data_IF_138245679521
#
_entry.id   IF_138245679521
#
_cell.length_a   1.000
_cell.length_b   1.000
_cell.length_c   1.000
_cell.angle_alpha   90.00
_cell.angle_beta   90.00
_cell.angle_gamma   90.00
#
_symmetry.space_group_name_H-M   'P 1'
#
loop_
_entity.id
_entity.type
_entity.pdbx_description
1 polymer ?
#
# COMPACT_ATOMS: atom_id res chain seq x y z
N UNK A 1 -0.04 6.30 17.30
CA UNK A 1 0.53 6.12 15.61
C UNK A 1 2.27 6.26 15.72
N UNK A 2 2.34 6.10 14.63
CA UNK A 2 4.06 5.74 14.46
C UNK A 2 3.86 5.98 12.88
N UNK A 3 5.31 7.03 12.57
CA UNK A 3 5.57 8.07 11.21
C UNK A 3 5.67 6.98 10.54
N UNK A 4 5.61 5.51 10.87
CA UNK A 4 6.20 4.82 9.26
C UNK A 4 5.38 3.32 9.24
N UNK A 5 5.79 2.39 8.40
CA UNK A 5 5.27 1.70 7.61
C UNK A 5 4.73 0.30 8.75
N UNK A 6 5.75 -0.24 8.98
CA UNK A 6 5.69 -1.43 10.17
C UNK A 6 5.35 -1.27 11.17
N UNK A 7 5.76 -0.46 11.92
CA UNK A 7 5.30 -0.16 13.55
C UNK A 7 3.76 0.89 13.82
N UNK A 8 2.91 1.65 12.17
CA UNK A 8 2.15 1.47 12.61
C UNK A 8 1.08 0.51 12.29
N UNK A 9 1.51 -0.15 11.12
CA UNK A 9 0.87 -1.43 10.75
C UNK A 9 0.68 -2.13 12.07
N UNK A 10 1.89 -2.86 12.72
CA UNK A 10 1.33 -3.37 13.84
C UNK A 10 0.55 -2.63 15.01
N UNK A 11 0.40 -1.54 15.36
CA UNK A 11 -0.52 -0.74 15.84
C UNK A 11 -1.62 -1.29 15.53
N UNK A 12 -1.97 -0.50 14.66
CA UNK A 12 -3.43 -0.84 14.06
C UNK A 12 -3.89 -2.09 13.99
N UNK A 13 -3.23 -3.22 13.69
CA UNK A 13 -3.68 -4.78 13.90
C UNK A 13 -3.60 -5.18 15.44
N UNK A 14 -2.65 -4.33 15.74
CA UNK A 14 -2.76 -5.04 17.90
C UNK A 14 -3.66 -4.38 18.44
N UNK A 15 -3.92 -2.96 18.06
CA UNK A 15 -4.27 -1.85 19.07
C UNK A 15 -3.65 -1.70 20.14
N UNK A 16 -2.02 -2.00 20.12
CA UNK A 16 -1.09 -1.46 21.06
C UNK A 16 0.01 -0.73 20.46
N UNK A 17 0.21 -0.16 21.24
CA UNK A 17 1.72 0.73 21.28
C UNK A 17 2.41 0.48 20.54
N UNK A 18 2.86 0.56 19.05
CA UNK A 18 3.92 -0.41 18.46
C UNK A 18 5.34 -0.71 19.02
N UNK A 19 6.01 0.02 20.20
CA UNK A 19 6.90 -0.10 20.93
C UNK A 19 6.87 -1.58 21.32
N UNK A 20 6.01 -1.80 22.35
CA UNK A 20 5.19 -2.93 22.64
C UNK A 20 5.60 -4.35 21.78
N UNK A 21 5.12 -4.15 20.71
CA UNK A 21 5.14 -5.15 19.36
C UNK A 21 6.43 -5.57 19.26
N UNK A 22 7.49 -4.51 19.75
CA UNK A 22 8.83 -5.26 19.22
C UNK A 22 9.52 -3.85 17.84
N UNK A 23 8.13 -3.64 16.97
CA UNK A 23 8.29 -3.05 16.18
C UNK A 23 8.77 -1.76 16.24
N UNK A 24 9.79 -1.14 16.34
CA UNK A 24 10.32 0.02 16.13
C UNK A 24 10.54 0.77 15.02
N UNK A 25 10.48 0.50 13.97
CA UNK A 25 10.90 0.92 12.91
C UNK A 25 10.78 -0.01 11.73
N UNK A 26 10.62 0.68 10.16
CA UNK A 26 10.33 0.07 9.20
C UNK A 26 11.07 -1.26 9.05
N UNK A 27 10.62 -2.62 8.45
CA UNK A 27 11.27 -3.94 8.94
C UNK A 27 11.77 -4.07 7.16
N UNK A 28 13.56 -3.75 7.22
CA UNK A 28 14.40 -4.33 5.98
C UNK A 28 14.24 -5.79 6.11
N UNK A 29 13.97 -6.26 4.57
CA UNK A 29 13.84 -7.27 3.60
C UNK A 29 15.46 -8.19 4.50
N UNK A 30 14.69 -9.35 4.75
CA UNK A 30 15.69 -10.41 4.79
C UNK A 30 16.31 -10.57 6.63
N UNK A 31 15.76 -9.24 6.89
CA UNK A 31 16.39 -9.06 8.77
C UNK A 31 15.79 -9.84 9.94
N UNK A 32 15.74 -10.28 11.08
CA UNK A 32 15.51 -10.79 11.93
C UNK A 32 14.59 -10.17 12.49
N UNK A 33 13.64 -9.67 12.03
CA UNK A 33 12.78 -8.66 12.70
C UNK A 33 11.31 -8.90 12.42
N UNK A 34 10.19 -9.66 13.00
CA UNK A 34 8.83 -9.62 12.43
C UNK A 34 7.99 -9.36 14.20
N UNK A 35 6.39 -8.90 13.52
CA UNK A 35 5.21 -9.40 14.56
C UNK A 35 5.80 -10.62 15.46
N UNK A 36 5.64 -10.30 16.48
CA UNK A 36 5.29 -11.59 17.33
C UNK A 36 4.36 -12.42 17.19
N UNK A 37 4.75 -14.16 17.28
CA UNK A 37 3.74 -15.40 17.16
C UNK A 37 2.52 -15.13 18.78
N UNK A 38 2.58 -14.67 19.39
CA UNK A 38 1.85 -14.08 20.31
C UNK A 38 1.04 -13.08 20.10
N UNK A 39 1.34 -12.10 19.79
CA UNK A 39 0.13 -10.80 19.20
C UNK A 39 -0.75 -11.11 18.61
N UNK A 40 -1.87 -10.71 19.16
CA UNK A 40 -3.36 -10.74 18.82
C UNK A 40 -3.73 -9.62 17.81
N UNK A 41 -3.84 -10.00 16.72
CA UNK A 41 -4.39 -8.80 15.88
C UNK A 41 -6.31 -8.82 15.71
N UNK A 42 -6.80 -7.47 15.61
CA UNK A 42 -8.13 -7.55 15.64
C UNK A 42 -8.45 -8.73 14.52
N UNK A 43 -7.77 -9.45 13.49
CA UNK A 43 -8.28 -10.27 12.67
C UNK A 43 -8.36 -11.63 13.32
N UNK A 44 -7.93 -11.92 14.06
CA UNK A 44 -7.99 -12.65 15.27
C UNK A 44 -9.06 -12.98 16.17
N UNK A 45 -9.65 -11.63 16.24
CA UNK A 45 -10.30 -11.53 17.66
C UNK A 45 -11.91 -11.76 16.53
N UNK A 46 -11.84 -11.30 15.51
CA UNK A 46 -13.16 -10.99 14.49
C UNK A 46 -13.46 -12.40 13.79
N UNK A 47 -12.49 -13.38 13.47
CA UNK A 47 -12.01 -14.45 13.14
C UNK A 47 -12.85 -15.67 14.24
N UNK A 48 -12.60 -15.29 15.43
CA UNK A 48 -13.32 -16.00 17.18
C UNK A 48 -14.88 -15.82 16.74
N UNK A 49 -15.27 -14.62 16.45
CA UNK A 49 -16.35 -14.00 16.45
C UNK A 49 -17.41 -14.68 15.25
N UNK A 50 -16.83 -15.37 14.56
CA UNK A 50 -16.79 -16.29 13.09
C UNK A 50 -17.15 -15.08 11.98
N UNK A 51 -16.45 -14.59 11.97
CA UNK A 51 -16.26 -13.66 10.46
C UNK A 51 -15.27 -14.66 9.74
N UNK A 52 -15.38 -14.16 8.10
CA UNK A 52 -14.21 -14.74 7.75
C UNK A 52 -13.36 -13.44 7.31
N UNK A 53 -12.03 -13.96 7.37
CA UNK A 53 -11.16 -12.70 7.62
C UNK A 53 -9.93 -12.88 6.21
N UNK A 54 -9.95 -11.46 5.30
CA UNK A 54 -9.00 -11.83 4.24
C UNK A 54 -8.04 -10.20 4.39
N UNK A 55 -6.90 -10.47 3.72
CA UNK A 55 -6.10 -9.48 3.87
C UNK A 55 -4.99 -9.72 2.28
N UNK A 56 -5.72 -8.23 1.76
CA UNK A 56 -5.14 -8.02 0.30
C UNK A 56 -3.93 -6.56 -0.22
N UNK A 57 -2.61 -6.80 -0.16
CA UNK A 57 -1.77 -6.05 -0.01
C UNK A 57 -0.35 -5.86 0.83
N UNK A 58 -0.01 -4.83 1.08
CA UNK A 58 1.32 -4.66 1.99
C UNK A 58 1.29 -4.74 3.13
N UNK A 59 1.73 -6.02 3.54
CA UNK A 59 1.59 -6.67 4.94
C UNK A 59 2.70 -5.71 5.67
N UNK A 60 4.10 -6.47 5.84
CA UNK A 60 5.16 -5.27 6.09
C UNK A 60 5.62 -5.56 7.60
N UNK A 61 5.18 -6.67 8.20
CA UNK A 61 5.19 -7.37 9.51
C UNK A 61 6.01 -8.19 9.86
N UNK A 62 6.68 -8.45 8.50
CA UNK A 62 7.77 -9.54 8.40
C UNK A 62 8.73 -8.96 7.86
N UNK A 63 10.02 -9.82 7.52
CA UNK A 63 11.13 -9.38 6.18
C UNK A 63 11.28 -10.15 5.31
N UNK A 64 10.10 -10.51 5.01
CA UNK A 64 9.60 -10.66 3.10
C UNK A 64 9.45 -12.16 2.91
N UNK A 65 9.22 -12.20 1.60
CA UNK A 65 8.44 -13.57 1.21
C UNK A 65 9.48 -14.65 1.59
N UNK A 66 10.47 -15.05 1.44
CA UNK A 66 11.65 -16.18 1.82
C UNK A 66 12.02 -16.08 3.54
N UNK A 67 11.62 -15.46 4.23
CA UNK A 67 11.54 -15.59 5.68
C UNK A 67 10.34 -16.51 5.63
N UNK A 68 9.91 -17.45 5.61
CA UNK A 68 9.34 -18.44 5.61
C UNK A 68 8.97 -18.78 7.56
N UNK A 69 10.39 -19.08 7.88
CA UNK A 69 10.43 -18.95 9.27
C UNK A 69 9.51 -18.10 10.65
N UNK A 70 9.10 -16.67 9.94
CA UNK A 70 8.92 -15.26 9.97
C UNK A 70 7.25 -15.37 10.22
N UNK A 71 5.92 -15.44 11.15
CA UNK A 71 5.06 -14.69 10.79
C UNK A 71 4.30 -14.40 9.46
N UNK A 72 3.41 -15.56 9.14
CA UNK A 72 2.46 -14.73 7.94
C UNK A 72 1.18 -14.29 8.28
N UNK A 73 0.74 -13.47 7.19
CA UNK A 73 -0.76 -13.20 7.38
C UNK A 73 -1.71 -14.58 7.83
N UNK A 74 -1.37 -15.51 7.67
CA UNK A 74 -2.08 -16.64 8.47
C UNK A 74 -2.29 -16.50 9.89
N UNK A 75 -0.75 -16.79 10.35
CA UNK A 75 -0.63 -16.65 11.74
C UNK A 75 -1.09 -15.65 12.38
N UNK A 76 -1.51 -14.30 11.90
CA UNK A 76 -2.15 -12.45 12.37
C UNK A 76 -3.60 -13.30 12.59
N UNK A 77 -4.08 -14.48 12.05
CA UNK A 77 -5.63 -14.23 11.96
C UNK A 77 -6.11 -14.14 11.24
N UNK A 78 -5.50 -14.35 9.64
CA UNK A 78 -6.45 -14.28 8.46
C UNK A 78 -6.20 -15.54 7.64
N UNK A 79 -7.62 -15.63 7.28
CA UNK A 79 -8.11 -16.85 6.20
C UNK A 79 -7.77 -16.74 4.89
N UNK A 80 -7.89 -16.29 4.66
CA UNK A 80 -6.92 -15.22 3.44
C UNK A 80 -6.17 -14.47 3.13
N UNK A 81 -5.46 -14.55 2.15
CA UNK A 81 -4.06 -13.64 1.86
C UNK A 81 -4.03 -13.27 0.67
N UNK A 82 -3.37 -12.49 0.15
CA UNK A 82 -2.74 -11.58 -1.20
C UNK A 82 -1.55 -10.95 -0.50
N UNK A 83 -0.37 -11.23 0.17
CA UNK A 83 0.52 -10.38 1.08
C UNK A 83 1.56 -10.43 0.27
N UNK A 84 1.94 -8.82 -0.16
CA UNK A 84 3.21 -8.49 -0.31
C UNK A 84 3.89 -8.37 1.30
N UNK A 85 5.07 -8.99 1.85
CA UNK A 85 5.62 -8.84 3.06
C UNK A 85 6.64 -7.56 3.05
N UNK A 86 7.72 -7.27 2.01
CA UNK A 86 8.35 -6.57 2.02
C UNK A 86 8.77 -5.28 1.67
N UNK A 87 8.02 -4.89 1.03
CA UNK A 87 7.70 -3.40 0.16
C UNK A 87 7.73 -3.53 -1.11
N UNK A 88 7.93 -2.82 -1.77
CA UNK A 88 8.47 -3.13 -3.16
C UNK A 88 9.43 -3.81 -3.77
N UNK A 89 8.93 -4.93 -4.11
CA UNK A 89 9.77 -5.61 -5.04
C UNK A 89 9.36 -5.16 -6.51
N UNK A 90 10.39 -4.10 -6.83
CA UNK A 90 9.97 -3.40 -8.00
C UNK A 90 10.85 -5.12 -9.16
N UNK A 91 10.19 -5.31 -10.07
CA UNK A 91 10.77 -6.23 -11.00
C UNK A 91 12.62 -5.57 -12.17
N UNK A 92 13.29 -6.14 -11.13
CA UNK A 92 14.86 -5.56 -12.23
C UNK A 92 14.97 -5.89 -13.20
N UNK A 93 14.15 -7.33 -13.87
CA UNK A 93 14.36 -7.57 -15.16
C UNK A 93 13.56 -6.77 -15.91
N UNK A 94 13.02 -5.93 -15.92
CA UNK A 94 12.24 -5.18 -16.78
C UNK A 94 13.16 -5.04 -17.93
N UNK A 95 13.25 -5.24 -18.81
CA UNK A 95 14.29 -4.51 -19.99
C UNK A 95 14.47 -3.08 -20.17
N UNK A 96 13.81 -2.45 -19.48
CA UNK A 96 13.89 -0.91 -19.84
C UNK A 96 14.12 0.06 -18.35
N UNK A 97 15.60 -0.32 -17.82
CA UNK A 97 15.97 0.67 -17.13
C UNK A 97 15.92 1.97 -17.53
N UNK A 98 15.71 2.50 -18.38
CA UNK A 98 15.27 3.69 -18.49
C UNK A 98 13.69 4.24 -18.58
N UNK A 99 12.95 3.25 -18.31
CA UNK A 99 11.64 3.30 -18.18
C UNK A 99 10.90 3.12 -16.64
N UNK A 100 11.91 2.85 -15.97
CA UNK A 100 11.87 2.04 -14.46
C UNK A 100 10.84 3.22 -13.64
N UNK A 101 11.35 4.40 -13.91
CA UNK A 101 10.15 4.98 -12.61
C UNK A 101 8.55 4.67 -13.17
N UNK A 102 8.75 4.35 -14.37
CA UNK A 102 7.02 4.19 -15.26
C UNK A 102 6.66 3.24 -14.84
N UNK A 103 7.26 1.92 -14.85
CA UNK A 103 6.99 0.76 -15.60
C UNK A 103 7.54 -0.47 -14.01
N UNK A 104 8.03 0.34 -13.24
CA UNK A 104 8.97 -0.74 -11.98
C UNK A 104 8.05 -1.39 -10.80
N UNK A 105 6.36 -0.91 -11.06
CA UNK A 105 5.44 -0.95 -10.17
C UNK A 105 4.26 -1.95 -11.17
N UNK A 106 4.33 -1.66 -12.28
CA UNK A 106 3.37 -2.03 -13.30
C UNK A 106 2.78 -3.54 -13.04
N UNK A 107 3.91 -4.18 -12.74
CA UNK A 107 4.01 -5.76 -12.70
C UNK A 107 4.35 -6.15 -11.85
N UNK A 108 4.43 -6.71 -10.43
CA UNK A 108 5.13 -6.39 -8.83
C UNK A 108 5.20 -7.94 -9.07
N UNK A 109 6.21 -8.19 -8.43
CA UNK A 109 6.39 -9.68 -7.78
C UNK A 109 6.91 -10.12 -6.60
N UNK A 110 7.12 -11.01 -5.96
CA UNK A 110 7.54 -11.09 -4.59
C UNK A 110 6.26 -11.59 -3.72
N UNK A 111 4.89 -11.66 -4.31
CA UNK A 111 3.48 -11.94 -3.78
C UNK A 111 3.25 -12.98 -3.10
N UNK A 112 2.82 -13.68 -2.07
CA UNK A 112 2.23 -14.83 -1.28
C UNK A 112 0.90 -14.57 -1.07
N UNK A 113 0.18 -15.31 -2.13
CA UNK A 113 -1.16 -15.97 -1.57
C UNK A 113 -1.60 -16.75 -0.76
N UNK A 114 -1.83 -16.74 0.55
CA UNK A 114 -2.03 -17.80 1.51
C UNK A 114 -0.25 -18.34 1.84
N UNK A 115 0.26 -17.47 1.90
CA UNK A 115 1.46 -18.41 2.44
C UNK A 115 2.58 -18.83 1.38
N UNK A 116 2.18 -18.87 0.02
CA UNK A 116 2.97 -19.18 -1.35
C UNK A 116 3.03 -18.26 -2.25
N UNK A 117 4.45 -18.75 -3.15
CA UNK A 117 4.12 -17.40 -3.88
C UNK A 117 3.41 -17.51 -5.31
N UNK A 118 3.14 -16.46 -5.86
CA UNK A 118 2.29 -16.07 -7.12
C UNK A 118 3.38 -15.82 -7.47
N UNK A 119 2.86 -16.46 -9.13
CA UNK A 119 3.61 -15.74 -10.49
C UNK A 119 3.80 -13.91 -10.08
N UNK A 120 4.46 -13.72 -11.15
CA UNK A 120 4.72 -12.29 -11.58
C UNK A 120 3.56 -11.78 -11.88
N UNK A 121 2.53 -10.69 -11.26
CA UNK A 121 1.05 -10.05 -11.69
C UNK A 121 1.46 -9.29 -13.00
N UNK A 122 0.21 -10.28 -13.88
CA UNK A 122 0.06 -9.13 -15.41
C UNK A 122 -0.55 -7.83 -14.94
N UNK A 123 -0.97 -7.35 -14.23
CA UNK A 123 -1.64 -5.85 -13.35
C UNK A 123 -0.79 -5.24 -12.75
N UNK A 124 -0.94 -4.27 -12.47
CA UNK A 124 -0.55 -2.84 -12.07
C UNK A 124 -0.49 -3.71 -10.33
N UNK A 125 0.34 -2.60 -10.01
CA UNK A 125 -0.55 -3.16 -7.90
C UNK A 125 -1.80 -3.00 -7.37
N UNK A 126 -2.07 -1.65 -7.49
CA UNK A 126 -3.31 -1.31 -7.16
C UNK A 126 -4.51 -2.27 -7.57
N UNK A 127 -4.31 -2.05 -9.34
CA UNK A 127 -5.16 -3.27 -9.61
C UNK A 127 -5.18 -4.75 -9.48
N UNK A 128 -3.97 -4.72 -9.23
CA UNK A 128 -3.61 -6.91 -8.71
C UNK A 128 -4.27 -6.96 -7.65
N UNK A 129 -4.50 -5.84 -5.98
CA UNK A 129 -5.44 -6.18 -5.05
C UNK A 129 -6.68 -5.53 -5.52
N UNK A 130 -7.09 -4.73 -6.04
CA UNK A 130 -8.43 -4.54 -6.25
C UNK A 130 -9.26 -5.99 -6.93
N UNK A 131 -8.75 -6.47 -7.55
CA UNK A 131 -9.24 -7.22 -8.56
C UNK A 131 -8.86 -8.47 -7.49
N UNK A 132 -8.21 -8.85 -6.95
CA UNK A 132 -8.26 -10.03 -5.80
C UNK A 132 -9.25 -10.01 -4.81
N UNK A 133 -9.54 -8.58 -4.07
CA UNK A 133 -10.59 -8.33 -3.35
C UNK A 133 -11.83 -8.55 -3.86
N UNK A 134 -12.27 -8.07 -5.21
CA UNK A 134 -13.62 -8.48 -5.82
C UNK A 134 -13.53 -10.06 -5.92
N UNK A 135 -12.47 -10.56 -6.66
CA UNK A 135 -12.73 -12.03 -6.68
C UNK A 135 -12.83 -12.83 -5.82
N UNK A 136 -11.78 -12.45 -4.38
CA UNK A 136 -12.96 -13.16 -3.09
C UNK A 136 -13.77 -13.04 -2.47
N UNK A 137 -14.85 -11.36 -2.83
CA UNK A 137 -15.80 -11.49 -2.51
C UNK A 137 -16.89 -12.09 -3.36
N UNK A 138 -16.41 -12.17 -4.72
CA UNK A 138 -17.36 -13.18 -5.48
C UNK A 138 -17.68 -14.55 -5.20
N UNK A 139 -16.26 -14.83 -4.66
CA UNK A 139 -16.26 -16.24 -4.36
C UNK A 139 -16.62 -16.69 -2.83
N UNK A 140 -17.28 -15.53 -2.28
CA UNK A 140 -17.65 -15.78 -0.98
C UNK A 140 -19.34 -16.73 -0.91
N UNK A 141 -19.52 -17.67 -0.83
CA UNK A 141 -20.75 -18.49 -0.54
C UNK A 141 -21.54 -18.70 0.32
N UNK A 142 -20.96 -17.86 1.68
CA UNK A 142 -21.96 -17.63 3.02
C UNK A 142 -22.11 -16.64 3.10
N UNK A 143 -23.01 -16.47 4.61
CA UNK A 143 -23.37 -15.35 4.75
C UNK A 143 -23.05 -14.79 6.08
N UNK A 144 -21.71 -15.00 6.41
CA UNK A 144 -21.05 -15.07 7.38
C UNK A 144 -20.60 -13.42 7.06
N UNK A 145 -20.47 -12.66 8.26
CA UNK A 145 -19.86 -10.91 8.11
C UNK A 145 -18.24 -11.58 7.74
N UNK A 146 -17.43 -10.23 7.03
CA UNK A 146 -16.36 -10.57 6.77
C UNK A 146 -15.58 -9.10 7.20
N UNK A 147 -14.42 -9.70 7.69
CA UNK A 147 -13.06 -8.34 7.93
C UNK A 147 -11.61 -8.56 6.95
N UNK A 148 -12.23 -7.52 6.15
CA UNK A 148 -11.56 -7.17 4.70
C UNK A 148 -10.18 -5.93 5.42
N UNK A 149 -8.69 -6.15 5.54
CA UNK A 149 -7.93 -5.60 5.50
C UNK A 149 -7.20 -5.05 3.95
N UNK A 150 -7.24 -4.29 3.15
CA UNK A 150 -7.01 -3.50 2.38
C UNK A 150 -5.76 -2.79 2.19
N UNK A 151 -4.71 -3.36 2.29
CA UNK A 151 -3.29 -2.46 2.32
C UNK A 151 -2.73 -2.31 0.79
N UNK A 152 -3.50 -0.98 0.12
CA UNK A 152 -2.29 -0.50 -1.22
C UNK A 152 -1.15 -0.13 -0.88
N UNK A 153 -0.40 -0.23 -1.99
CA UNK A 153 0.80 0.40 -1.83
C UNK A 153 1.27 1.62 -2.52
N UNK A 154 0.22 2.42 -3.33
CA UNK A 154 -0.51 3.47 -3.81
C UNK A 154 -0.51 4.23 -2.84
N UNK A 155 0.38 5.79 -2.23
CA UNK A 155 1.11 6.07 -3.01
C UNK A 155 2.97 6.44 -3.16
N UNK A 156 3.19 5.29 -2.57
CA UNK A 156 4.55 4.97 -2.26
C UNK A 156 5.67 5.20 -3.53
N UNK A 157 6.84 5.38 -3.36
CA UNK A 157 7.56 5.38 -4.41
C UNK A 157 8.45 3.69 -4.56
N UNK A 158 8.69 3.76 -5.91
CA UNK A 158 8.67 4.58 -6.82
C UNK A 158 7.53 4.55 -7.68
N UNK A 159 6.84 5.33 -8.01
CA UNK A 159 5.38 5.71 -8.61
C UNK A 159 5.29 5.82 -10.11
N UNK A 160 4.38 4.70 -10.49
CA UNK A 160 3.56 4.78 -11.77
C UNK A 160 2.50 4.77 -12.17
N UNK A 161 2.06 5.41 -12.47
CA UNK A 161 0.15 5.54 -13.13
C UNK A 161 -0.36 5.22 -14.51
N UNK A 162 -1.07 4.56 -14.59
CA UNK A 162 -1.64 4.42 -16.38
C UNK A 162 -1.56 5.86 -17.19
N UNK A 163 -1.43 6.13 -18.61
CA UNK A 163 -1.23 7.17 -19.06
C UNK A 163 -2.75 7.76 -19.06
N UNK A 164 -4.07 7.25 -18.91
CA UNK A 164 -5.42 7.80 -18.86
C UNK A 164 -5.02 8.52 -17.15
N UNK A 165 -4.43 8.41 -16.26
CA UNK A 165 -4.49 9.33 -15.16
C UNK A 165 -3.37 10.67 -15.43
N UNK A 166 -2.05 10.33 -15.89
CA UNK A 166 -0.82 10.98 -16.06
C UNK A 166 -1.48 12.12 -16.96
N UNK A 167 -2.79 12.17 -18.12
CA UNK A 167 -2.98 12.59 -18.88
C UNK A 167 -3.83 13.79 -18.31
N UNK A 168 -4.86 13.37 -17.36
CA UNK A 168 -5.77 14.55 -16.33
C UNK A 168 -4.71 15.43 -15.98
N UNK A 169 -3.48 15.41 -15.51
CA UNK A 169 -2.73 16.12 -14.71
C UNK A 169 -1.36 17.10 -15.31
N UNK A 170 -1.83 16.33 -16.69
CA UNK A 170 -0.46 17.23 -17.44
C UNK A 170 -0.43 18.43 -18.19
N UNK A 171 -1.73 19.05 -18.57
CA UNK A 171 -2.53 20.35 -18.41
C UNK A 171 -2.43 21.06 -17.61
N UNK A 172 -2.29 20.90 -16.42
CA UNK A 172 -2.59 21.69 -15.04
C UNK A 172 -1.15 21.72 -14.47
N UNK A 173 -0.24 20.83 -14.77
CA UNK A 173 1.05 20.65 -14.10
C UNK A 173 1.60 21.79 -14.80
N UNK A 174 1.76 22.29 -16.23
CA UNK A 174 2.60 23.60 -16.51
C UNK A 174 2.05 24.91 -15.92
N UNK A 175 0.87 25.25 -15.43
CA UNK A 175 0.36 26.28 -14.62
C UNK A 175 0.89 26.11 -13.26
N UNK A 176 0.94 25.18 -12.62
CA UNK A 176 1.43 24.36 -11.22
C UNK A 176 2.89 24.61 -11.05
N UNK A 177 3.54 24.07 -12.11
CA UNK A 177 5.20 24.13 -11.84
C UNK A 177 5.54 26.07 -12.26
N UNK A 178 4.69 26.73 -12.29
CA UNK A 178 5.52 28.16 -12.44
C UNK A 178 4.47 28.89 -11.51
N UNK A 179 3.71 28.17 -10.29
CA UNK A 179 3.34 29.29 -9.23
C UNK A 179 4.22 27.99 -8.27
N UNK A 180 4.64 26.95 -8.09
CA UNK A 180 5.13 26.34 -7.27
C UNK A 180 6.69 25.68 -8.13
N UNK A 181 7.95 26.95 -8.21
CA UNK A 181 8.78 25.96 -8.94
C UNK A 181 9.84 25.51 -8.18
N UNK A 182 9.82 25.45 -7.19
CA UNK A 182 10.29 24.60 -5.50
C UNK A 182 9.94 23.32 -5.25
N UNK A 183 9.16 22.75 -6.03
CA UNK A 183 8.09 21.34 -6.02
C UNK A 183 9.06 20.73 -7.41
N UNK A 184 9.74 21.34 -8.03
CA UNK A 184 10.37 20.68 -9.46
C UNK A 184 11.73 21.07 -9.57
N UNK A 185 12.70 19.62 -9.30
CA UNK A 185 14.04 19.93 -9.28
C UNK A 185 14.83 19.01 -9.73
N UNK A 186 16.01 18.97 -10.22
CA UNK A 186 16.85 18.11 -11.10
C UNK A 186 15.98 17.25 -12.27
N UNK A 187 16.34 16.43 -12.75
CA UNK A 187 16.03 15.92 -13.70
C UNK A 187 14.54 16.32 -13.96
N UNK A 188 13.49 16.54 -13.40
CA UNK A 188 11.88 16.51 -13.39
C UNK A 188 12.17 17.87 -13.33
N UNK A 189 12.63 18.76 -13.54
CA UNK A 189 12.12 20.67 -13.67
C UNK A 189 11.80 20.78 -14.79
N UNK A 190 11.83 19.63 -15.79
CA UNK A 190 11.32 20.50 -17.17
C UNK A 190 10.53 19.01 -17.88
N UNK A 191 9.97 18.58 -16.62
CA UNK A 191 8.82 17.16 -17.22
C UNK A 191 7.90 17.31 -16.02
N UNK A 192 7.67 17.96 -15.91
CA UNK A 192 6.29 18.32 -14.50
C UNK A 192 5.25 17.44 -14.18
N UNK A 193 4.52 16.62 -15.08
CA UNK A 193 3.73 15.60 -15.02
C UNK A 193 4.50 14.76 -14.37
N UNK A 194 5.75 14.33 -14.53
CA UNK A 194 6.36 13.24 -13.77
C UNK A 194 7.39 13.27 -12.56
N UNK A 195 6.78 14.34 -12.04
CA UNK A 195 7.13 15.19 -10.91
C UNK A 195 5.91 14.81 -9.40
N UNK A 196 5.30 16.04 -9.67
CA UNK A 196 3.62 16.13 -8.85
C UNK A 196 2.75 15.74 -9.86
N UNK A 197 2.45 15.61 -10.95
CA UNK A 197 1.72 15.40 -12.08
C UNK A 197 1.87 13.69 -11.53
N UNK A 198 2.14 12.95 -11.78
CA UNK A 198 2.75 11.52 -11.57
C UNK A 198 2.12 11.15 -10.22
N UNK A 199 2.99 11.95 -8.79
CA UNK A 199 2.21 11.74 -7.56
C UNK A 199 0.11 12.02 -7.55
N UNK A 200 -0.17 12.96 -8.25
CA UNK A 200 -1.98 13.28 -8.56
C UNK A 200 -2.16 11.86 -9.37
N UNK A 201 -1.46 11.68 -10.75
CA UNK A 201 -2.14 10.80 -11.32
C UNK A 201 -2.18 9.36 -10.25
N UNK A 202 -1.19 9.13 -9.60
CA UNK A 202 -1.22 7.76 -8.70
C UNK A 202 -2.09 8.15 -7.30
N UNK A 203 -2.60 9.03 -7.34
CA UNK A 203 -3.92 9.26 -6.30
C UNK A 203 -5.11 9.21 -6.70
N UNK A 204 -5.14 9.31 -8.38
CA UNK A 204 -6.61 9.25 -9.21
C UNK A 204 -6.55 7.61 -9.33
N UNK A 205 -5.27 7.14 -9.73
CA UNK A 205 -5.53 5.54 -10.07
C UNK A 205 -6.03 5.26 -8.31
N UNK A 206 -5.39 5.40 -6.99
CA UNK A 206 -5.61 4.68 -5.96
C UNK A 206 -7.07 4.85 -5.88
N UNK A 207 -7.80 6.34 -6.11
CA UNK A 207 -8.96 6.31 -5.52
C UNK A 207 -9.73 5.03 -6.53
N UNK A 208 -9.61 5.03 -7.93
CA UNK A 208 -10.63 4.28 -8.95
C UNK A 208 -9.93 2.94 -8.08
N UNK A 209 -8.97 2.27 -7.43
CA UNK A 209 -9.13 1.26 -6.84
C UNK A 209 -9.86 0.99 -5.76
N UNK A 210 -10.11 1.89 -5.06
CA UNK A 210 -10.98 1.93 -3.94
C UNK A 210 -12.28 1.58 -4.15
N UNK A 211 -12.87 2.59 -5.40
CA UNK A 211 -14.25 2.53 -5.92
C UNK A 211 -14.33 1.10 -6.13
N UNK A 212 -13.95 0.63 -7.06
CA UNK A 212 -13.74 -0.35 -7.42
C UNK A 212 -13.82 -2.21 -6.22
N UNK A 213 -14.06 -1.85 -5.07
CA UNK A 213 -14.15 -2.14 -3.80
C UNK A 213 -15.08 -1.92 -3.14
N UNK A 214 -15.26 -0.72 -3.67
CA UNK A 214 -16.89 -0.37 -2.91
C UNK A 214 -18.35 -0.76 -3.83
N UNK A 215 -17.77 -0.68 -4.89
CA UNK A 215 -18.64 -0.95 -5.79
C UNK A 215 -19.30 -2.39 -5.63
N UNK A 216 -18.53 -3.07 -5.81
CA UNK A 216 -18.53 -4.62 -5.57
C UNK A 216 -19.07 -4.80 -4.35
N UNK A 217 -18.90 -3.95 -3.17
CA UNK A 217 -19.46 -4.31 -1.63
C UNK A 217 -21.03 -3.73 -2.10
N UNK A 218 -21.57 -2.74 -2.88
CA UNK A 218 -22.30 -2.02 -3.30
C UNK A 218 -23.35 -2.98 -3.95
N UNK A 219 -22.97 -3.85 -5.04
CA UNK A 219 -22.77 -4.99 -5.94
C UNK A 219 -23.80 -5.75 -5.54
N UNK A 220 -23.11 -6.71 -4.02
CA UNK A 220 -23.62 -7.29 -3.47
C UNK A 220 -24.57 -7.11 -2.19
N UNK A 221 -25.26 -5.68 -2.40
CA UNK A 221 -26.50 -5.38 -1.00
C UNK A 221 -25.92 -5.01 0.05
N UNK A 222 -24.35 -5.03 0.65
CA UNK A 222 -23.80 -5.18 1.78
C UNK A 222 -23.51 -3.62 2.22
N UNK A 223 -23.68 -2.38 1.40
CA UNK A 223 -23.51 -1.28 1.29
C UNK A 223 -23.68 -0.34 2.89
N UNK A 224 -25.35 -0.82 3.46
CA UNK A 224 -25.65 -0.10 4.58
C UNK A 224 -25.47 -0.87 5.92
N UNK A 225 -24.76 -2.35 5.73
CA UNK A 225 -24.23 -3.37 6.74
C UNK A 225 -22.47 -3.21 6.71
N UNK A 226 -21.89 -2.77 6.35
CA UNK A 226 -20.31 -2.63 6.00
C UNK A 226 -20.04 -1.29 6.54
N UNK A 227 -19.04 -1.69 8.12
CA UNK A 227 -18.16 -0.09 8.46
C UNK A 227 -17.41 -0.18 7.40
N UNK A 228 -16.98 1.06 6.42
CA UNK A 228 -15.72 1.41 5.88
C UNK A 228 -14.61 2.52 6.61
N UNK A 229 -13.27 1.69 6.44
CA UNK A 229 -12.21 2.18 7.17
C UNK A 229 -11.26 3.26 6.38
N UNK A 230 -11.15 4.53 5.90
CA UNK A 230 -10.35 4.59 5.16
C UNK A 230 -9.05 5.33 5.94
N UNK A 231 -7.48 4.88 5.71
CA UNK A 231 -6.25 6.03 6.84
C UNK A 231 -5.43 5.26 5.59
N UNK A 232 -4.17 6.05 6.56
CA UNK A 232 -2.76 6.37 5.84
C UNK A 232 -2.21 5.33 6.89
N UNK A 233 -1.08 4.67 6.39
CA UNK A 233 0.01 3.95 7.70
C UNK A 233 0.76 4.96 8.24
N UNK A 234 1.32 6.37 7.27
CA UNK A 234 2.04 7.45 7.62
C UNK A 234 1.44 8.59 7.03
N UNK A 235 2.46 9.71 7.41
CA UNK A 235 2.53 10.76 6.47
C UNK A 235 3.15 10.89 5.05
N UNK A 236 2.54 12.31 4.80
CA UNK A 236 3.65 12.31 3.14
C UNK A 236 5.36 11.98 3.70
N UNK A 237 6.05 11.91 3.00
CA UNK A 237 7.38 12.03 2.44
C UNK A 237 7.91 13.52 2.14
N UNK A 238 8.72 13.85 2.89
CA UNK A 238 9.36 15.77 2.53
C UNK A 238 10.36 15.63 2.10
N UNK A 239 10.67 17.30 1.24
CA UNK A 239 11.96 17.37 0.74
C UNK A 239 12.65 17.31 1.22
N UNK A 240 13.15 17.39 2.19
CA UNK A 240 14.29 16.69 2.74
C UNK A 240 14.38 15.54 2.54
N UNK A 241 13.60 14.70 2.87
CA UNK A 241 14.24 13.33 1.85
C UNK A 241 15.08 12.98 0.54
N UNK A 242 15.51 14.26 -0.10
CA UNK A 242 16.87 14.25 -1.08
C UNK A 242 16.62 13.29 -2.02
N UNK A 243 16.06 12.39 -2.03
CA UNK A 243 16.43 11.21 -3.10
C UNK A 243 15.76 11.64 -4.81
N UNK A 244 16.33 12.11 -5.53
CA UNK A 244 15.90 12.70 -6.95
C UNK A 244 14.44 11.66 -7.28
N UNK A 245 14.17 10.12 -6.65
CA UNK A 245 13.35 9.16 -7.12
C UNK A 245 11.79 9.33 -6.10
N UNK A 246 11.80 9.86 -5.33
CA UNK A 246 10.92 10.10 -4.29
C UNK A 246 9.90 10.89 -5.02
N UNK A 247 9.12 10.31 -5.95
CA UNK A 247 7.87 11.19 -6.58
C UNK A 247 6.41 11.57 -5.29
N UNK A 248 6.63 11.34 -4.56
CA UNK A 248 5.44 11.79 -3.41
C UNK A 248 5.59 12.78 -2.33
N UNK A 249 6.88 13.73 -2.85
CA UNK A 249 7.38 14.50 -2.25
C UNK A 249 5.71 16.07 -2.43
N UNK A 250 5.42 16.06 -3.12
CA UNK A 250 4.14 16.94 -3.21
C UNK A 250 3.07 16.31 -2.20
N UNK A 251 3.07 15.42 -1.15
CA UNK A 251 2.27 15.02 -0.16
C UNK A 251 2.21 16.52 0.96
N UNK A 252 0.81 16.59 1.70
CA UNK A 252 0.74 17.52 2.93
C UNK A 252 0.20 16.68 3.48
N UNK A 253 0.26 17.43 4.60
CA UNK A 253 -0.28 17.17 6.09
C UNK A 253 -1.77 17.91 6.62
N UNK A 254 -2.13 18.45 5.58
CA UNK A 254 -3.43 19.23 5.78
C UNK A 254 -3.34 19.97 7.22
N UNK A 255 -1.99 20.67 7.19
CA UNK A 255 -2.09 21.60 9.40
C UNK A 255 -1.85 20.65 10.00
N UNK A 256 -1.01 19.32 9.43
CA UNK A 256 -0.85 18.29 10.85
C UNK A 256 0.86 18.24 10.86
N UNK A 257 0.71 18.42 12.26
CA UNK A 257 2.26 18.03 12.63
C UNK A 257 2.97 16.92 12.29
N UNK A 258 4.15 16.67 12.16
CA UNK A 258 4.69 15.44 11.64
C UNK A 258 4.53 14.95 10.13
N UNK A 259 5.04 14.15 9.82
CA UNK A 259 5.81 13.33 8.49
C UNK A 259 6.03 11.74 8.97
N UNK A 260 6.60 11.34 7.42
CA UNK A 260 6.77 10.15 7.51
C UNK A 260 8.29 10.69 7.94
N UNK A 261 9.06 9.54 8.84
CA UNK A 261 9.71 9.33 9.39
C UNK A 261 9.91 10.06 10.48
N UNK A 262 9.33 11.45 10.87
CA UNK A 262 8.72 12.19 12.19
C UNK A 262 7.51 12.61 12.65
N UNK A 263 7.51 12.55 14.04
CA UNK A 263 6.10 13.22 14.64
C UNK A 263 6.11 14.25 14.85
N UNK A 264 6.86 15.21 14.54
CA UNK A 264 7.50 16.47 15.20
C UNK A 264 7.75 17.47 13.34
#
# INVERSE_FOLDING_TARGET
PAPLSSPSRAGLLTGRMPFRTGIRSWIPSGKDVALGRNELTIANLLKAQGYDTAMMGKLHLNAGGDRTDQPQAQDMGFDYSLANTAGFVTDATLDNAKERPRYGMVYPTGWLRNGQPTPRADKMSGEYVSSEVVNWLDNKKDSKPFFLYVAFTEVHSPLASPKKYLDMYSQYMSAYQKQHPDLFYGDWADKPWRGVGEYYANISYLDAQVGKVLDKIKAMGEEDNTIVIFTSDNGPVTREARKVYELNLAGETDGLRGRKDNLW
#
